data_IF_712837306175
#
_entry.id   IF_712837306175
#
_cell.length_a   1.000
_cell.length_b   1.000
_cell.length_c   1.000
_cell.angle_alpha   90.00
_cell.angle_beta   90.00
_cell.angle_gamma   90.00
#
_symmetry.space_group_name_H-M   'P 1'
#
loop_
_entity.id
_entity.type
_entity.pdbx_description
1 polymer ?
#
# COMPACT_ATOMS: atom_id res chain seq x y z
N UNK A 1 9.26 10.23 34.64
CA UNK A 1 8.54 9.66 35.95
C UNK A 1 8.24 11.09 36.84
N UNK A 2 8.67 11.44 37.23
CA UNK A 2 8.80 12.67 38.00
C UNK A 2 7.63 13.74 37.28
N UNK A 3 7.63 14.12 36.71
CA UNK A 3 6.69 14.83 35.35
C UNK A 3 5.80 13.60 34.97
N UNK A 4 5.37 12.98 35.32
CA UNK A 4 4.14 11.79 34.86
C UNK A 4 4.96 11.24 33.39
N UNK A 5 5.53 11.68 33.02
CA UNK A 5 6.18 10.74 31.55
C UNK A 5 6.92 9.60 31.55
N UNK A 6 6.06 8.77 30.90
CA UNK A 6 6.05 7.04 31.24
C UNK A 6 6.36 6.63 29.80
N UNK A 7 6.12 7.17 28.97
CA UNK A 7 5.92 6.33 27.68
C UNK A 7 7.00 7.32 26.59
N UNK A 8 7.87 6.53 25.90
CA UNK A 8 9.05 7.64 25.35
C UNK A 8 9.21 6.58 23.84
N UNK A 9 9.39 7.22 22.92
CA UNK A 9 9.81 6.57 21.32
C UNK A 9 10.64 7.08 20.81
N UNK A 10 11.06 6.16 20.01
CA UNK A 10 12.28 7.14 19.63
C UNK A 10 12.40 6.92 17.65
N UNK A 11 12.89 7.56 16.86
CA UNK A 11 12.53 7.52 15.33
C UNK A 11 13.76 6.45 15.06
N UNK A 12 12.86 5.19 14.02
CA UNK A 12 14.00 4.46 13.29
C UNK A 12 15.46 4.63 12.21
N UNK A 13 14.97 5.83 11.72
CA UNK A 13 15.83 7.02 10.68
C UNK A 13 16.86 7.73 12.26
N UNK A 14 18.11 7.33 11.47
CA UNK A 14 18.90 7.70 12.04
C UNK A 14 19.47 8.59 11.65
N UNK A 15 19.77 9.94 12.24
CA UNK A 15 20.33 11.49 11.90
C UNK A 15 21.66 12.11 12.47
N UNK A 16 22.12 12.65 11.67
CA UNK A 16 23.49 13.04 11.82
C UNK A 16 23.23 14.15 12.96
N UNK A 17 22.25 15.20 12.93
CA UNK A 17 21.83 15.97 14.02
C UNK A 17 20.29 15.80 13.77
N UNK A 18 19.28 15.62 14.86
CA UNK A 18 18.05 15.62 15.13
C UNK A 18 17.23 17.13 14.84
N UNK A 19 17.87 18.37 15.66
CA UNK A 19 17.41 18.73 15.73
C UNK A 19 17.54 20.43 14.31
N UNK A 20 18.12 19.61 13.52
CA UNK A 20 17.74 20.48 12.31
C UNK A 20 16.25 19.58 11.80
N UNK A 21 15.62 18.61 11.90
CA UNK A 21 14.73 18.40 11.22
C UNK A 21 13.53 19.30 11.65
N UNK A 22 13.44 19.76 10.46
CA UNK A 22 11.48 20.73 9.99
C UNK A 22 10.88 20.07 9.34
N UNK A 23 9.57 20.71 9.55
CA UNK A 23 8.26 20.13 8.31
C UNK A 23 8.40 20.81 6.74
N UNK A 24 9.42 22.26 6.99
CA UNK A 24 9.41 22.39 5.44
C UNK A 24 11.12 21.82 4.82
N UNK A 25 11.47 20.92 4.98
CA UNK A 25 12.80 20.23 4.58
C UNK A 25 11.78 19.28 3.39
N UNK A 26 12.86 19.63 2.46
CA UNK A 26 12.32 18.20 1.04
C UNK A 26 12.88 16.84 1.18
N UNK A 27 11.99 15.67 0.93
CA UNK A 27 12.87 14.17 1.16
C UNK A 27 14.35 14.51 0.59
N UNK A 28 14.54 14.84 -0.34
CA UNK A 28 15.77 14.59 -0.76
C UNK A 28 17.04 15.41 0.12
N UNK A 29 16.71 16.52 1.00
CA UNK A 29 17.15 17.37 2.33
C UNK A 29 17.41 16.47 3.49
N UNK A 30 16.18 15.50 3.91
CA UNK A 30 16.25 14.93 4.59
C UNK A 30 17.14 13.86 4.59
N UNK A 31 17.24 12.76 3.02
CA UNK A 31 17.76 11.80 2.95
C UNK A 31 19.26 12.25 3.30
N UNK A 32 19.81 13.48 2.25
CA UNK A 32 20.99 13.95 3.07
C UNK A 32 21.79 13.78 4.44
N UNK A 33 20.39 14.08 4.67
CA UNK A 33 21.03 13.79 6.66
C UNK A 33 20.76 13.08 7.60
N UNK A 34 20.15 11.94 6.45
CA UNK A 34 20.10 10.80 7.62
C UNK A 34 21.18 9.73 6.99
N UNK A 35 21.83 9.40 8.53
CA UNK A 35 23.01 8.66 8.22
C UNK A 35 22.65 7.04 7.91
N UNK A 36 21.70 6.74 8.35
CA UNK A 36 20.93 5.13 8.45
C UNK A 36 19.49 5.03 8.91
N UNK A 37 19.15 3.87 8.73
CA UNK A 37 17.91 3.53 9.25
C UNK A 37 17.62 2.32 9.97
N UNK A 38 17.19 1.97 10.88
CA UNK A 38 16.82 0.24 11.48
C UNK A 38 15.58 -0.40 11.07
N UNK A 39 15.44 -1.22 10.91
CA UNK A 39 14.27 -2.22 9.96
C UNK A 39 14.01 -2.22 11.58
N UNK A 40 12.55 -1.73 11.77
CA UNK A 40 12.07 -1.86 12.70
C UNK A 40 11.06 -3.11 12.45
N UNK A 41 10.32 -4.21 12.86
CA UNK A 41 9.17 -4.83 12.56
C UNK A 41 8.02 -5.05 13.37
N UNK A 42 7.47 -4.42 13.58
CA UNK A 42 6.18 -4.38 14.67
C UNK A 42 4.86 -5.41 13.89
N UNK A 43 5.52 -6.59 14.90
CA UNK A 43 4.02 -7.44 15.00
C UNK A 43 3.08 -7.63 15.70
N UNK A 44 1.78 -7.31 15.70
CA UNK A 44 0.45 -7.66 16.52
C UNK A 44 -0.40 -8.90 15.67
N UNK A 45 -1.47 -9.01 17.03
CA UNK A 45 -2.51 -10.01 16.63
C UNK A 45 -3.66 -9.64 16.64
N UNK A 46 -5.16 -9.74 16.20
CA UNK A 46 -6.03 -9.22 16.43
C UNK A 46 -6.73 -9.24 18.02
N UNK A 47 -7.57 -8.51 18.29
CA UNK A 47 -7.95 -8.71 19.65
C UNK A 47 -8.53 -10.08 20.41
N UNK A 48 -8.69 -11.07 19.05
CA UNK A 48 -9.69 -12.08 19.90
C UNK A 48 -8.32 -13.11 19.87
N UNK A 49 -7.26 -12.57 19.40
CA UNK A 49 -6.05 -13.73 19.67
C UNK A 49 -5.25 -13.18 21.07
N UNK A 50 -4.17 -13.99 21.72
CA UNK A 50 -3.58 -13.61 22.78
C UNK A 50 -2.08 -13.43 22.30
N UNK A 51 -1.24 -13.46 23.15
CA UNK A 51 0.07 -13.09 22.58
C UNK A 51 0.93 -13.93 21.98
N UNK A 52 0.58 -15.60 22.50
CA UNK A 52 0.89 -16.95 21.55
C UNK A 52 0.86 -16.48 20.31
N UNK A 53 -0.17 -16.05 19.49
CA UNK A 53 -0.53 -16.00 18.07
C UNK A 53 0.36 -15.35 17.51
N UNK A 54 0.98 -14.03 18.33
CA UNK A 54 1.63 -13.23 17.92
C UNK A 54 3.60 -14.00 17.79
N UNK A 55 3.59 -14.36 18.84
CA UNK A 55 5.02 -15.42 18.94
C UNK A 55 4.83 -16.20 18.02
N UNK A 56 3.67 -16.76 17.19
CA UNK A 56 4.31 -17.72 15.39
C UNK A 56 4.65 -17.14 14.80
N UNK A 57 4.38 -15.98 14.49
CA UNK A 57 4.78 -15.25 13.23
C UNK A 57 6.10 -14.36 13.58
N UNK A 58 6.17 -14.31 15.08
CA UNK A 58 7.72 -13.96 15.02
C UNK A 58 8.74 -14.70 15.09
N UNK A 59 8.34 -16.01 15.33
CA UNK A 59 9.69 -17.44 15.01
C UNK A 59 9.30 -17.80 13.71
N UNK A 60 8.37 -17.39 12.95
CA UNK A 60 8.29 -17.68 11.68
C UNK A 60 9.40 -16.57 10.90
N UNK A 61 9.53 -15.47 11.07
CA UNK A 61 10.12 -14.48 10.62
C UNK A 61 11.88 -14.65 11.04
N UNK A 62 11.77 -14.83 12.08
CA UNK A 62 13.51 -15.37 12.59
C UNK A 62 14.15 -16.81 12.30
N UNK A 63 13.09 -17.48 11.78
CA UNK A 63 13.57 -19.12 10.73
C UNK A 63 13.89 -18.38 9.56
N UNK A 64 12.87 -17.49 8.82
CA UNK A 64 13.50 -16.90 7.59
C UNK A 64 14.72 -16.04 7.25
N UNK A 65 14.77 -15.30 8.35
CA UNK A 65 15.49 -14.21 8.40
C UNK A 65 17.26 -14.75 8.63
N UNK A 66 17.12 -16.56 9.35
CA UNK A 66 18.59 -17.06 9.24
C UNK A 66 18.61 -17.63 8.37
N UNK A 67 17.31 -18.31 7.68
CA UNK A 67 18.01 -18.53 6.11
C UNK A 67 18.83 -17.71 5.32
N UNK A 68 18.87 -16.58 5.54
CA UNK A 68 19.49 -15.57 4.71
C UNK A 68 20.61 -15.59 5.60
N UNK A 69 21.33 -16.17 6.65
CA UNK A 69 22.26 -15.47 7.28
C UNK A 69 21.78 -14.36 8.05
N UNK A 70 20.96 -13.86 8.45
CA UNK A 70 20.82 -13.21 9.34
C UNK A 70 20.70 -13.23 10.95
N UNK A 71 21.68 -13.25 11.43
CA UNK A 71 21.71 -13.67 12.99
C UNK A 71 21.18 -12.71 14.26
N UNK A 72 22.12 -11.34 13.40
CA UNK A 72 21.57 -10.23 14.75
C UNK A 72 20.05 -9.76 14.67
N UNK A 73 19.82 -10.04 15.48
CA UNK A 73 18.24 -9.66 15.65
C UNK A 73 17.82 -9.17 16.92
N UNK A 74 17.24 -8.02 17.50
CA UNK A 74 16.98 -7.82 18.55
C UNK A 74 15.18 -8.18 19.13
N UNK A 75 14.58 -8.60 19.99
CA UNK A 75 13.32 -8.93 19.95
C UNK A 75 13.29 -8.08 21.44
N UNK A 76 11.70 -7.61 21.20
CA UNK A 76 10.91 -6.86 22.39
C UNK A 76 9.77 -7.29 22.55
N UNK A 77 9.26 -8.01 23.50
CA UNK A 77 7.85 -7.17 23.60
C UNK A 77 7.31 -5.89 23.53
N UNK A 78 6.06 -4.93 22.70
CA UNK A 78 5.73 -3.64 22.91
C UNK A 78 5.08 -3.52 24.00
N UNK A 79 4.95 -4.58 24.60
CA UNK A 79 3.65 -4.12 26.01
C UNK A 79 2.15 -3.90 25.90
N UNK A 80 1.71 -5.18 24.77
CA UNK A 80 0.20 -5.60 25.22
C UNK A 80 0.72 -6.49 24.78
N UNK A 81 0.06 -6.98 23.14
CA UNK A 81 0.12 -8.23 22.16
C UNK A 81 1.26 -8.40 21.34
N UNK A 82 1.39 -7.37 21.13
CA UNK A 82 2.79 -7.29 20.32
C UNK A 82 4.09 -7.49 20.67
N UNK A 83 4.98 -7.72 19.46
CA UNK A 83 6.53 -7.94 19.61
C UNK A 83 6.95 -6.93 18.72
N UNK A 84 8.15 -6.17 18.97
CA UNK A 84 9.29 -5.55 17.84
C UNK A 84 10.46 -6.43 17.41
N UNK A 85 10.79 -6.72 16.52
CA UNK A 85 11.91 -7.45 15.98
C UNK A 85 12.84 -6.56 14.94
N UNK A 86 14.02 -6.03 16.12
CA UNK A 86 14.79 -5.17 14.83
C UNK A 86 16.09 -5.38 14.52
N UNK A 87 16.40 -5.04 13.15
CA UNK A 87 17.58 -5.10 12.54
C UNK A 87 17.96 -4.21 12.31
N UNK A 88 19.83 -3.82 12.93
CA UNK A 88 20.36 -2.52 12.89
C UNK A 88 20.59 -2.28 11.30
N UNK A 89 20.70 -0.86 11.16
CA UNK A 89 21.23 -0.29 9.91
C UNK A 89 22.88 -0.71 9.56
N UNK A 90 23.34 -0.70 10.75
CA UNK A 90 24.54 -1.50 10.24
C UNK A 90 25.08 -3.22 9.14
N UNK A 91 23.98 -4.03 9.83
CA UNK A 91 23.51 -5.22 9.26
C UNK A 91 23.04 -4.92 7.85
N UNK A 92 22.93 -3.52 6.92
CA UNK A 92 22.60 -3.54 5.71
C UNK A 92 24.07 -2.86 4.66
N UNK A 93 24.05 -3.42 3.92
CA UNK A 93 24.99 -3.15 2.88
C UNK A 93 24.83 -1.37 2.34
N UNK A 94 25.84 -0.97 2.32
CA UNK A 94 25.37 0.78 1.89
C UNK A 94 25.31 0.82 0.83
N UNK A 95 25.34 -0.19 -0.27
CA UNK A 95 24.81 0.24 -1.59
C UNK A 95 24.09 -0.67 -2.05
N UNK A 96 23.66 -0.24 -2.90
CA UNK A 96 22.79 -1.16 -4.17
C UNK A 96 23.27 -1.09 -5.26
N UNK A 97 23.43 -1.95 -6.77
CA UNK A 97 24.03 -1.81 -7.37
C UNK A 97 25.29 -1.21 -8.34
N UNK A 98 25.79 -0.63 -6.93
CA UNK A 98 27.44 0.28 -7.33
C UNK A 98 27.14 1.53 -6.53
N UNK A 99 25.85 2.16 -7.27
CA UNK A 99 25.52 3.54 -6.58
C UNK A 99 24.48 4.27 -5.88
N UNK A 100 23.40 3.15 -5.72
CA UNK A 100 22.66 3.47 -4.87
C UNK A 100 22.73 3.59 -3.21
N UNK A 101 22.76 4.38 -3.02
CA UNK A 101 23.23 4.65 -1.41
C UNK A 101 21.83 4.05 -0.67
N UNK A 102 21.83 2.71 0.12
CA UNK A 102 20.88 2.29 1.40
C UNK A 102 20.27 3.09 2.08
N UNK A 103 20.80 3.86 2.96
CA UNK A 103 20.89 4.78 3.66
C UNK A 103 19.57 5.89 3.43
N UNK A 104 19.33 6.52 1.99
CA UNK A 104 18.11 7.29 1.22
C UNK A 104 17.23 6.25 0.66
N UNK A 105 17.28 4.89 1.12
CA UNK A 105 15.80 4.32 0.68
C UNK A 105 15.37 3.98 2.21
N UNK A 106 14.93 4.50 2.63
CA UNK A 106 14.05 5.09 4.04
C UNK A 106 12.42 5.96 3.03
N UNK A 107 10.90 5.60 3.36
CA UNK A 107 10.54 3.76 3.63
C UNK A 107 10.29 2.98 2.87
N UNK A 108 10.80 3.06 1.73
CA UNK A 108 10.53 2.38 0.29
C UNK A 108 11.22 0.83 0.26
N UNK A 109 12.72 0.88 1.30
CA UNK A 109 12.90 -0.21 0.82
C UNK A 109 12.77 -1.14 2.20
N UNK A 110 12.68 -0.42 3.08
CA UNK A 110 12.34 -1.12 4.52
C UNK A 110 10.54 -2.13 4.45
N UNK A 111 9.69 -0.92 3.94
CA UNK A 111 8.29 -1.68 3.16
C UNK A 111 8.43 -2.35 2.14
N UNK A 112 9.26 -2.62 1.26
CA UNK A 112 9.31 -3.78 0.53
C UNK A 112 10.21 -5.04 0.75
N UNK A 113 11.10 -4.86 1.80
CA UNK A 113 11.48 -6.04 2.56
C UNK A 113 10.53 -6.37 3.67
N UNK A 114 9.32 -6.06 3.89
CA UNK A 114 8.88 -6.37 4.89
C UNK A 114 7.34 -6.83 3.92
N UNK A 115 6.99 -6.50 2.93
CA UNK A 115 6.27 -6.98 1.93
C UNK A 115 6.62 -8.29 1.62
N UNK A 116 7.70 -8.11 1.12
CA UNK A 116 8.51 -9.81 0.47
C UNK A 116 8.54 -10.79 1.66
N UNK A 117 8.96 -10.58 2.64
CA UNK A 117 9.12 -11.23 4.13
C UNK A 117 7.46 -12.20 4.08
N UNK A 118 6.80 -11.26 3.92
CA UNK A 118 5.36 -11.97 4.28
C UNK A 118 4.62 -12.42 2.79
N UNK A 119 5.83 -11.74 1.79
CA UNK A 119 5.53 -12.82 0.72
C UNK A 119 5.29 -14.11 0.95
N UNK A 120 6.88 -14.21 1.38
CA UNK A 120 7.59 -15.64 1.38
C UNK A 120 7.24 -16.43 2.34
N UNK A 121 6.76 -16.30 3.44
CA UNK A 121 6.35 -17.03 4.42
C UNK A 121 4.77 -17.18 5.01
N UNK A 122 3.76 -16.59 3.32
CA UNK A 122 2.37 -16.60 3.59
C UNK A 122 1.88 -18.02 4.25
N UNK A 123 2.46 -18.84 2.85
CA UNK A 123 1.82 -20.70 3.29
C UNK A 123 2.19 -20.84 4.60
N UNK A 124 3.40 -21.27 4.50
CA UNK A 124 4.30 -21.21 6.11
C UNK A 124 3.47 -20.96 6.88
N UNK A 125 3.24 -19.59 7.75
CA UNK A 125 2.51 -18.81 8.19
C UNK A 125 0.85 -19.58 8.83
N UNK A 126 0.51 -19.73 7.53
CA UNK A 126 -0.79 -20.01 7.40
C UNK A 126 -1.19 -21.68 8.38
N UNK A 127 0.04 -22.47 7.95
CA UNK A 127 0.32 -24.05 8.35
C UNK A 127 0.15 -23.70 9.65
N UNK A 128 1.14 -23.15 10.39
CA UNK A 128 1.37 -22.51 11.49
C UNK A 128 0.14 -22.50 12.84
N UNK A 129 -0.65 -21.39 12.07
CA UNK A 129 -1.90 -20.62 12.64
C UNK A 129 -2.77 -22.14 12.37
N UNK A 130 -3.10 -22.88 11.89
CA UNK A 130 -3.45 -24.51 11.33
C UNK A 130 -2.94 -24.84 12.42
N UNK A 131 -2.34 -25.61 12.66
CA UNK A 131 -1.29 -26.26 13.40
C UNK A 131 -1.80 -25.82 15.36
N UNK A 132 -1.65 -24.96 15.33
CA UNK A 132 -2.02 -24.26 16.61
C UNK A 132 -3.45 -24.11 17.05
N UNK A 133 -4.36 -23.69 16.01
CA UNK A 133 -5.86 -23.28 16.24
C UNK A 133 -6.44 -24.98 16.04
N UNK A 134 -5.52 -25.66 15.45
CA UNK A 134 -6.49 -27.01 14.91
C UNK A 134 -7.14 -26.92 13.73
N UNK A 135 -8.35 -25.81 13.09
CA UNK A 135 -8.39 -25.81 11.73
C UNK A 135 -8.11 -24.07 11.27
N UNK A 136 -8.08 -24.32 9.82
CA UNK A 136 -8.42 -22.66 9.23
C UNK A 136 -9.83 -22.56 9.52
N UNK A 137 -10.96 -23.36 9.29
CA UNK A 137 -12.12 -23.09 9.27
C UNK A 137 -12.53 -22.47 10.63
N UNK A 138 -12.01 -22.74 11.52
CA UNK A 138 -12.42 -22.34 13.06
C UNK A 138 -11.49 -21.11 13.23
N UNK A 139 -10.53 -20.62 12.53
CA UNK A 139 -10.07 -19.27 12.71
C UNK A 139 -11.11 -18.68 11.66
N UNK A 140 -11.17 -19.09 10.39
CA UNK A 140 -12.58 -17.93 9.85
C UNK A 140 -13.66 -17.45 10.43
N UNK A 141 -13.87 -19.07 11.34
CA UNK A 141 -15.25 -18.14 12.26
C UNK A 141 -15.38 -16.85 13.23
N UNK A 142 -14.04 -16.84 13.45
CA UNK A 142 -13.45 -16.09 14.57
C UNK A 142 -13.44 -14.68 13.84
N UNK A 143 -13.71 -14.34 12.54
CA UNK A 143 -14.00 -12.58 11.63
C UNK A 143 -15.31 -13.05 11.06
N UNK A 144 -16.17 -13.96 11.36
CA UNK A 144 -17.41 -14.10 10.38
C UNK A 144 -17.01 -13.99 9.00
N UNK A 145 -15.40 -14.75 8.21
CA UNK A 145 -15.10 -14.38 7.38
C UNK A 145 -14.92 -15.94 6.50
N UNK A 146 -14.73 -16.03 5.12
CA UNK A 146 -14.95 -17.18 4.20
C UNK A 146 -13.67 -17.68 3.92
N UNK A 147 -13.19 -19.06 4.46
CA UNK A 147 -11.70 -19.27 4.74
C UNK A 147 -10.83 -19.56 3.44
N UNK A 148 -12.12 -19.15 2.44
CA UNK A 148 -11.10 -19.01 1.19
C UNK A 148 -10.35 -17.92 0.01
N UNK A 149 -11.02 -16.87 1.51
CA UNK A 149 -10.76 -15.36 1.09
C UNK A 149 -9.94 -14.75 1.89
N UNK A 150 -9.39 -15.51 2.96
CA UNK A 150 -8.63 -15.19 4.10
C UNK A 150 -7.51 -14.77 4.07
N UNK A 151 -6.56 -13.90 4.68
CA UNK A 151 -5.44 -14.16 4.63
C UNK A 151 -4.63 -14.42 6.25
N UNK A 152 -3.51 -15.04 6.36
CA UNK A 152 -2.90 -14.87 7.76
C UNK A 152 -2.93 -13.50 8.35
N UNK A 153 -2.89 -12.45 7.26
CA UNK A 153 -2.54 -11.29 8.02
C UNK A 153 -3.71 -10.73 8.60
N UNK A 154 -5.13 -11.38 8.29
CA UNK A 154 -6.14 -10.53 9.18
C UNK A 154 -6.04 -11.12 10.41
N UNK A 155 -5.26 -12.21 10.89
CA UNK A 155 -4.83 -12.62 12.61
C UNK A 155 -3.95 -12.10 13.21
N UNK A 156 -2.76 -12.29 12.35
CA UNK A 156 -1.59 -11.82 13.04
C UNK A 156 -0.61 -11.09 12.20
N UNK A 157 -0.25 -9.90 12.29
CA UNK A 157 0.19 -9.18 11.29
C UNK A 157 1.80 -8.70 11.31
N UNK A 158 2.52 -8.35 10.43
CA UNK A 158 3.87 -7.03 10.22
C UNK A 158 3.57 -5.71 9.80
N UNK A 159 3.50 -5.10 10.86
CA UNK A 159 2.98 -3.63 10.16
C UNK A 159 4.07 -3.17 8.97
N UNK A 160 3.50 -2.67 7.81
CA UNK A 160 4.33 -2.76 6.49
C UNK A 160 4.19 -1.41 6.00
N UNK A 161 3.04 -0.80 6.51
CA UNK A 161 2.95 1.11 6.09
C UNK A 161 3.55 2.28 7.10
N UNK A 162 4.68 1.66 7.14
CA UNK A 162 5.72 2.88 8.12
C UNK A 162 6.52 3.70 6.85
N UNK A 163 5.69 5.09 7.51
CA UNK A 163 6.29 6.59 6.81
C UNK A 163 7.02 7.05 7.38
N UNK A 164 7.73 7.96 6.69
CA UNK A 164 8.63 9.15 6.84
C UNK A 164 8.60 9.09 8.32
N UNK A 165 9.45 9.91 9.15
CA UNK A 165 9.61 9.66 10.52
C UNK A 165 8.85 9.00 11.69
N UNK A 166 8.60 7.56 11.06
CA UNK A 166 7.98 6.62 12.15
C UNK A 166 9.11 6.21 13.07
N UNK A 167 7.71 6.56 14.10
CA UNK A 167 8.13 6.27 15.87
C UNK A 167 7.99 5.07 16.15
N UNK A 168 9.15 4.53 17.19
CA UNK A 168 8.77 3.06 17.52
C UNK A 168 8.82 3.17 19.51
N UNK A 169 8.21 2.35 20.06
CA UNK A 169 8.19 2.45 21.52
C UNK A 169 9.81 2.31 22.45
N UNK A 170 10.64 3.18 22.80
CA UNK A 170 11.91 3.01 23.13
C UNK A 170 11.79 1.17 24.07
N UNK A 171 12.85 0.37 24.13
CA UNK A 171 13.13 -0.45 25.11
C UNK A 171 13.11 0.14 26.87
N UNK A 172 12.49 -0.69 27.15
CA UNK A 172 12.01 -0.08 28.81
C UNK A 172 11.24 0.84 28.92
N UNK A 173 10.34 1.59 28.33
CA UNK A 173 9.54 1.92 28.18
C UNK A 173 7.73 1.18 28.60
N UNK A 174 7.42 2.38 29.38
CA UNK A 174 6.04 1.60 30.04
C UNK A 174 5.11 1.96 28.58
N UNK A 175 4.12 0.87 28.47
CA UNK A 175 2.96 1.37 27.51
C UNK A 175 1.82 1.97 28.18
N UNK A 176 1.26 3.03 28.01
CA UNK A 176 0.11 3.92 28.86
C UNK A 176 -1.01 3.24 28.41
N UNK A 177 -1.49 2.01 27.98
CA UNK A 177 -2.63 1.73 28.12
C UNK A 177 -2.83 0.34 29.24
N UNK A 178 -1.77 -0.44 29.28
CA UNK A 178 -1.82 -1.48 29.65
C UNK A 178 -0.89 -1.85 30.99
N UNK A 179 0.18 -0.58 31.41
CA UNK A 179 1.14 -0.28 32.28
C UNK A 179 2.36 -1.10 32.27
N UNK A 180 2.73 -1.98 31.32
CA UNK A 180 3.48 -2.96 30.90
C UNK A 180 4.66 -2.46 30.43
N UNK A 181 5.78 -2.74 31.09
CA UNK A 181 7.04 -2.42 30.50
C UNK A 181 7.21 -3.04 28.98
N UNK A 182 7.87 -2.52 28.20
CA UNK A 182 8.06 -3.19 26.46
C UNK A 182 9.75 -3.47 26.89
N UNK A 183 9.57 -4.58 26.98
CA UNK A 183 11.05 -5.77 27.69
C UNK A 183 11.69 -6.20 26.33
N UNK A 184 13.35 -6.12 26.70
CA UNK A 184 13.91 -6.59 25.38
C UNK A 184 13.85 -8.18 25.92
N UNK A 185 13.91 -9.15 24.71
CA UNK A 185 14.00 -11.10 24.79
C UNK A 185 14.80 -11.18 24.21
N UNK A 186 15.73 -12.03 25.00
CA UNK A 186 16.41 -12.97 24.18
C UNK A 186 15.53 -14.23 24.09
N UNK A 187 16.02 -14.77 22.64
CA UNK A 187 14.87 -15.14 21.65
C UNK A 187 14.80 -16.90 22.17
N UNK A 188 15.78 -17.55 23.14
CA UNK A 188 15.12 -18.61 24.01
C UNK A 188 14.12 -18.21 24.97
N UNK A 189 14.23 -17.24 25.01
CA UNK A 189 13.17 -16.70 26.39
C UNK A 189 11.53 -16.33 25.46
N UNK A 190 11.24 -16.39 24.29
CA UNK A 190 10.16 -15.91 23.49
C UNK A 190 9.13 -16.75 23.69
N UNK A 191 9.43 -18.21 23.85
CA UNK A 191 8.47 -19.38 24.01
C UNK A 191 7.43 -19.39 25.21
N UNK A 192 8.49 -18.92 26.51
CA UNK A 192 8.23 -19.12 28.32
C UNK A 192 7.27 -17.31 28.55
N UNK A 193 7.78 -16.48 27.63
CA UNK A 193 7.31 -15.69 28.37
C UNK A 193 5.91 -15.19 28.26
N UNK A 194 5.50 -14.93 29.10
CA UNK A 194 3.94 -14.01 29.74
C UNK A 194 4.37 -12.73 29.85
N UNK A 195 2.73 -12.00 29.55
CA UNK A 195 2.55 -10.69 29.56
C UNK A 195 2.82 -10.51 31.16
N UNK A 196 2.70 -11.06 32.10
CA UNK A 196 3.19 -10.84 33.44
C UNK A 196 4.32 -10.33 33.93
N UNK A 197 5.58 -11.27 32.81
CA UNK A 197 6.41 -10.86 32.92
C UNK A 197 7.73 -9.41 32.71
N UNK A 198 6.03 -8.91 32.29
CA UNK A 198 6.83 -7.36 31.76
C UNK A 198 6.22 -6.43 32.90
N UNK A 199 5.51 -6.84 33.93
CA UNK A 199 5.14 -5.82 34.93
C UNK A 199 6.42 -5.07 35.40
N UNK A 200 6.58 -3.72 35.53
CA UNK A 200 7.19 -3.21 35.92
C UNK A 200 8.36 -3.32 36.99
N UNK A 201 7.56 -4.18 38.54
CA UNK A 201 7.97 -4.54 39.21
C UNK A 201 9.35 -6.15 39.10
N UNK A 202 8.66 -7.12 38.05
CA UNK A 202 9.10 -7.90 37.98
C UNK A 202 10.47 -8.04 36.59
N UNK A 203 10.50 -6.74 36.22
CA UNK A 203 11.69 -6.33 35.12
C UNK A 203 13.13 -6.46 35.69
N UNK A 204 13.82 -7.26 35.65
CA UNK A 204 15.52 -7.29 35.65
C UNK A 204 16.56 -7.05 34.41
N UNK A 205 17.65 -5.94 35.43
CA UNK A 205 18.87 -6.26 34.12
C UNK A 205 18.09 -6.05 33.22
N UNK A 206 19.49 -5.41 32.48
CA UNK A 206 19.47 -4.55 31.22
C UNK A 206 20.09 -5.59 29.93
N UNK A 207 18.84 -5.56 29.21
CA UNK A 207 19.67 -6.32 27.42
C UNK A 207 19.71 -5.17 26.60
N UNK A 208 21.04 -5.47 26.24
CA UNK A 208 21.32 -4.77 24.96
C UNK A 208 20.08 -4.56 23.79
N UNK A 209 19.92 -3.02 23.58
CA UNK A 209 18.81 -3.36 21.93
C UNK A 209 19.20 -1.95 21.77
N UNK A 210 19.44 -2.15 20.20
CA UNK A 210 19.75 -3.68 18.86
C UNK A 210 21.42 -4.29 20.14
N UNK A 211 21.43 -5.13 19.54
CA UNK A 211 22.50 -6.01 19.31
C UNK A 211 23.26 -5.50 18.14
N UNK A 212 24.23 -4.76 17.93
CA UNK A 212 24.99 -4.60 16.88
C UNK A 212 26.30 -5.32 16.09
N UNK A 213 25.83 -5.86 15.05
CA UNK A 213 26.26 -7.08 13.84
C UNK A 213 27.68 -6.52 13.91
N UNK A 214 28.57 -7.88 13.94
CA UNK A 214 30.00 -8.16 13.11
C UNK A 214 30.07 -7.90 12.04
N UNK A 215 29.14 -7.62 11.33
CA UNK A 215 29.35 -7.70 9.58
C UNK A 215 28.19 -7.37 8.83
N UNK A 216 27.91 -7.52 7.51
CA UNK A 216 26.96 -7.15 6.94
C UNK A 216 26.16 -8.47 6.68
N UNK A 217 24.72 -8.93 6.91
CA UNK A 217 23.78 -10.11 7.38
C UNK A 217 22.75 -9.57 6.08
N UNK A 218 22.23 -8.31 5.71
CA UNK A 218 21.51 -8.12 4.89
C UNK A 218 21.61 -8.22 3.65
N UNK A 219 22.92 -8.61 3.21
CA UNK A 219 22.92 -8.07 1.66
C UNK A 219 22.30 -9.15 0.33
N UNK A 220 22.36 -10.35 1.02
CA UNK A 220 21.47 -11.64 -0.15
C UNK A 220 20.04 -11.22 0.20
N UNK A 221 19.17 -10.63 1.21
CA UNK A 221 18.08 -10.87 1.54
C UNK A 221 17.73 -9.39 0.51
N UNK A 222 18.24 -8.73 0.64
CA UNK A 222 17.74 -7.29 -0.05
C UNK A 222 18.30 -7.35 -1.85
N UNK A 223 18.97 -7.83 -2.15
CA UNK A 223 19.16 -8.28 -3.49
C UNK A 223 18.13 -9.25 -4.02
N UNK A 224 17.11 -9.97 -3.37
CA UNK A 224 16.21 -11.06 -3.81
C UNK A 224 14.92 -10.25 -3.51
N UNK A 225 14.95 -9.11 -2.63
CA UNK A 225 13.68 -7.88 -2.40
C UNK A 225 13.85 -7.09 -3.75
N UNK A 226 15.13 -6.54 -4.17
CA UNK A 226 14.92 -5.75 -5.40
C UNK A 226 14.58 -6.53 -6.73
N UNK A 227 15.33 -7.48 -6.98
CA UNK A 227 15.34 -8.56 -7.63
C UNK A 227 13.52 -9.10 -8.22
N UNK A 228 12.99 -9.32 -6.99
CA UNK A 228 11.00 -9.44 -6.95
C UNK A 228 10.58 -8.21 -7.06
N UNK A 229 11.03 -7.39 -6.69
CA UNK A 229 10.17 -6.39 -7.41
C UNK A 229 9.89 -5.47 -8.44
N UNK A 230 11.38 -5.66 -9.41
CA UNK A 230 11.69 -4.65 -10.09
C UNK A 230 10.90 -6.32 -11.53
N UNK A 231 10.93 -7.52 -11.20
CA UNK A 231 10.39 -8.86 -11.66
C UNK A 231 8.99 -8.41 -12.01
N UNK A 232 8.18 -8.32 -10.23
CA UNK A 232 6.98 -8.07 -10.29
C UNK A 232 6.23 -6.60 -11.16
N UNK A 233 7.18 -5.16 -11.10
CA UNK A 233 6.90 -4.21 -11.75
C UNK A 233 6.83 -4.49 -13.41
N UNK A 234 7.72 -5.01 -13.81
CA UNK A 234 7.87 -5.92 -16.00
C UNK A 234 6.87 -6.26 -15.77
N UNK A 235 6.69 -7.40 -15.28
CA UNK A 235 5.35 -8.15 -15.48
C UNK A 235 3.78 -7.08 -15.70
N UNK A 236 3.69 -6.67 -14.49
CA UNK A 236 2.56 -5.43 -14.49
C UNK A 236 2.99 -4.25 -15.79
N UNK A 237 3.63 -3.98 -16.39
CA UNK A 237 4.16 -3.08 -17.54
C UNK A 237 3.66 -3.98 -18.43
N UNK A 238 4.20 -5.31 -18.99
CA UNK A 238 3.71 -6.41 -19.91
C UNK A 238 2.28 -6.66 -19.78
N UNK A 239 1.44 -6.73 -18.87
CA UNK A 239 0.26 -6.61 -18.32
C UNK A 239 -0.44 -5.62 -19.04
N UNK A 240 -0.04 -3.98 -18.73
CA UNK A 240 -0.56 -3.01 -18.88
C UNK A 240 -0.65 -3.18 -20.32
N UNK A 241 0.25 -2.83 -20.86
CA UNK A 241 0.74 -3.44 -21.90
C UNK A 241 -0.12 -4.13 -23.41
N UNK A 242 -0.42 -5.53 -22.54
CA UNK A 242 -1.83 -6.34 -22.93
C UNK A 242 -2.64 -5.53 -23.12
N UNK A 243 -3.09 -4.61 -22.54
CA UNK A 243 -4.32 -3.88 -22.36
C UNK A 243 -4.56 -3.34 -24.11
N UNK A 244 -5.87 -3.85 -24.65
CA UNK A 244 -5.51 -3.28 -26.36
C UNK A 244 -5.47 -2.04 -26.36
N UNK A 245 -4.75 -0.88 -26.81
CA UNK A 245 -4.11 0.15 -27.09
C UNK A 245 -5.08 0.66 -28.03
N UNK A 246 -5.83 1.74 -28.01
CA UNK A 246 -6.82 2.15 -29.05
C UNK A 246 -6.05 2.94 -29.70
N UNK A 247 -5.95 2.20 -31.01
CA UNK A 247 -4.92 2.99 -31.68
C UNK A 247 -5.75 4.38 -32.54
N UNK A 248 -5.67 5.66 -32.72
CA UNK A 248 -6.06 6.95 -33.10
C UNK A 248 -7.38 7.23 -32.56
N UNK A 249 -7.89 8.67 -32.80
CA UNK A 249 -8.99 8.84 -31.99
C UNK A 249 -10.26 8.33 -32.53
N UNK A 250 -11.13 7.97 -30.92
CA UNK A 250 -12.34 7.16 -31.42
C UNK A 250 -13.35 8.35 -31.77
N UNK A 251 -14.26 8.16 -32.74
CA UNK A 251 -15.64 8.79 -32.91
C UNK A 251 -16.47 8.94 -32.53
N UNK A 252 -17.23 10.05 -32.07
CA UNK A 252 -18.35 10.21 -31.04
C UNK A 252 -19.29 8.74 -31.46
N UNK A 253 -19.78 8.82 -32.70
CA UNK A 253 -20.86 7.47 -32.91
C UNK A 253 -20.29 5.96 -32.09
N UNK A 254 -19.43 6.17 -31.49
CA UNK A 254 -18.92 4.55 -31.37
C UNK A 254 -18.90 4.77 -29.64
N UNK A 255 -19.33 6.28 -28.78
CA UNK A 255 -19.58 6.25 -27.49
C UNK A 255 -20.32 5.44 -26.84
N UNK A 256 -20.47 5.21 -25.81
CA UNK A 256 -21.22 4.28 -24.86
C UNK A 256 -22.71 5.41 -25.05
N UNK A 257 -23.76 4.49 -24.20
CA UNK A 257 -24.96 5.24 -24.48
C UNK A 257 -25.27 6.69 -23.64
N UNK A 258 -24.24 6.29 -22.10
CA UNK A 258 -24.71 7.14 -20.78
C UNK A 258 -23.10 8.73 -21.26
N UNK A 259 -22.22 8.16 -22.16
CA UNK A 259 -21.10 9.30 -22.28
C UNK A 259 -22.43 10.31 -23.70
N UNK A 260 -23.02 9.79 -24.41
CA UNK A 260 -23.74 10.43 -25.70
C UNK A 260 -25.04 11.67 -24.89
N UNK A 261 -25.07 11.04 -23.69
CA UNK A 261 -26.49 11.39 -22.91
C UNK A 261 -25.88 11.98 -22.29
N UNK A 262 -24.70 12.56 -21.57
CA UNK A 262 -24.02 13.49 -20.56
C UNK A 262 -23.62 14.19 -22.17
N UNK A 263 -23.73 14.65 -23.53
CA UNK A 263 -23.37 14.95 -24.54
C UNK A 263 -24.10 16.02 -24.83
N UNK A 264 -25.82 15.07 -24.80
CA UNK A 264 -26.75 16.18 -24.84
C UNK A 264 -26.97 17.36 -24.10
N UNK A 265 -26.45 17.52 -23.20
CA UNK A 265 -26.20 18.83 -22.01
C UNK A 265 -26.96 18.01 -21.26
N UNK A 266 -27.04 18.77 -19.50
CA UNK A 266 -27.57 18.56 -18.63
C UNK A 266 -28.18 19.45 -17.72
N UNK A 267 -28.85 19.09 -16.92
CA UNK A 267 -29.65 20.70 -16.06
C UNK A 267 -29.28 20.12 -14.10
N UNK A 268 -28.69 19.12 -14.07
CA UNK A 268 -27.77 18.82 -12.83
C UNK A 268 -26.44 17.68 -13.22
N UNK A 269 -25.62 17.06 -12.36
CA UNK A 269 -24.64 16.36 -12.27
C UNK A 269 -23.55 16.78 -13.14
N UNK A 270 -23.50 18.77 -13.89
CA UNK A 270 -22.58 18.91 -14.93
C UNK A 270 -21.29 19.03 -13.93
N UNK A 271 -20.84 18.82 -12.79
CA UNK A 271 -19.75 19.02 -12.24
C UNK A 271 -18.79 17.49 -12.39
N UNK A 272 -20.07 16.59 -11.95
CA UNK A 272 -19.54 14.70 -11.80
C UNK A 272 -19.47 14.65 -13.22
N UNK A 273 -20.03 14.90 -14.40
CA UNK A 273 -19.92 14.93 -15.75
C UNK A 273 -18.75 15.39 -16.49
N UNK A 274 -18.43 16.25 -15.78
CA UNK A 274 -17.39 17.21 -16.38
C UNK A 274 -16.03 16.04 -16.65
N UNK A 275 -15.82 16.05 -15.01
CA UNK A 275 -15.33 14.57 -14.72
C UNK A 275 -14.65 13.17 -15.24
N UNK A 276 -16.04 12.55 -15.64
CA UNK A 276 -16.18 11.25 -16.77
C UNK A 276 -16.12 11.93 -17.95
N UNK A 277 -16.31 12.86 -18.68
CA UNK A 277 -16.06 13.05 -20.05
C UNK A 277 -14.24 13.68 -20.23
N UNK A 278 -13.66 13.87 -19.27
CA UNK A 278 -12.46 14.23 -19.47
C UNK A 278 -11.46 13.11 -19.41
N UNK A 279 -11.81 12.31 -18.73
CA UNK A 279 -11.61 10.64 -18.07
C UNK A 279 -11.75 9.65 -19.38
N UNK A 280 -12.79 9.94 -20.02
CA UNK A 280 -13.31 9.29 -20.97
C UNK A 280 -12.81 9.52 -22.63
N UNK A 281 -12.64 10.99 -22.35
CA UNK A 281 -11.87 11.83 -24.07
C UNK A 281 -10.59 10.97 -24.00
N UNK A 282 -9.74 11.27 -23.09
CA UNK A 282 -8.47 10.92 -23.13
C UNK A 282 -8.40 9.32 -23.70
N UNK A 283 -8.63 8.58 -23.04
CA UNK A 283 -9.24 7.05 -22.78
C UNK A 283 -9.80 6.77 -24.33
N UNK A 284 -10.19 7.56 -24.80
CA UNK A 284 -10.85 7.89 -26.61
C UNK A 284 -9.84 7.99 -27.62
N UNK A 285 -8.55 8.73 -26.86
CA UNK A 285 -7.46 9.16 -27.59
C UNK A 285 -7.81 10.55 -28.38
N UNK A 286 -8.25 11.08 -27.77
CA UNK A 286 -8.86 12.64 -28.04
C UNK A 286 -7.01 13.48 -27.60
N UNK A 287 -7.25 14.63 -28.53
CA UNK A 287 -6.02 15.43 -28.00
C UNK A 287 -6.38 16.38 -26.87
N UNK A 288 -5.43 17.26 -26.21
CA UNK A 288 -6.33 18.16 -25.37
C UNK A 288 -6.99 19.23 -25.74
N UNK A 289 -6.48 19.84 -27.09
CA UNK A 289 -7.14 21.17 -27.78
C UNK A 289 -8.71 20.46 -28.21
N UNK A 290 -8.81 18.99 -28.45
CA UNK A 290 -9.90 18.53 -29.16
C UNK A 290 -11.01 18.42 -27.96
N UNK A 291 -9.94 17.97 -26.49
CA UNK A 291 -11.11 17.90 -25.58
C UNK A 291 -11.44 19.26 -24.89
N UNK A 292 -11.03 20.47 -24.93
CA UNK A 292 -11.22 21.50 -23.96
C UNK A 292 -11.90 21.92 -25.27
N UNK A 293 -11.98 22.25 -26.62
CA UNK A 293 -12.99 22.77 -27.65
C UNK A 293 -14.17 21.80 -27.33
N UNK A 294 -13.89 20.63 -27.20
CA UNK A 294 -15.79 19.79 -26.68
C UNK A 294 -16.09 20.08 -25.80
N UNK A 295 -15.49 20.03 -24.62
CA UNK A 295 -16.28 20.25 -23.01
C UNK A 295 -16.93 21.82 -23.33
N UNK A 296 -16.46 22.61 -24.07
CA UNK A 296 -16.96 23.99 -24.60
C UNK A 296 -18.22 23.89 -24.94
N UNK A 297 -18.36 23.59 -26.01
CA UNK A 297 -19.28 22.62 -26.76
C UNK A 297 -20.33 22.01 -26.41
N UNK A 298 -20.00 21.45 -25.33
CA UNK A 298 -20.94 20.58 -24.25
C UNK A 298 -21.85 21.16 -23.39
N UNK A 299 -20.60 22.75 -22.23
CA UNK A 299 -21.37 23.18 -21.77
C UNK A 299 -22.30 24.34 -21.88
N UNK A 300 -22.19 24.71 -23.08
CA UNK A 300 -23.40 25.61 -23.82
C UNK A 300 -24.22 24.81 -23.61
N UNK A 301 -24.77 23.54 -24.00
CA UNK A 301 -25.84 22.71 -23.96
C UNK A 301 -25.83 22.49 -22.93
N UNK A 302 -25.53 22.83 -21.82
CA UNK A 302 -25.86 22.77 -19.91
C UNK A 302 -26.88 23.85 -19.94
N UNK A 303 -27.87 23.32 -18.24
CA UNK A 303 -28.79 24.61 -17.98
C UNK A 303 -28.67 24.21 -16.75
N UNK A 304 -28.54 25.29 -15.75
CA UNK A 304 -27.10 26.46 -16.34
C UNK A 304 -25.76 25.66 -17.01
N UNK A 305 -24.70 26.83 -17.42
CA UNK A 305 -23.70 26.08 -17.97
C UNK A 305 -22.59 26.17 -16.86
N UNK A 306 -21.71 25.47 -16.89
CA UNK A 306 -20.67 25.82 -15.81
C UNK A 306 -19.95 27.17 -15.77
N UNK A 307 -19.31 27.73 -15.06
CA UNK A 307 -18.74 28.79 -15.44
C UNK A 307 -17.10 28.56 -16.36
N UNK A 308 -16.46 29.11 -16.58
CA UNK A 308 -15.39 28.73 -17.93
C UNK A 308 -14.14 28.35 -16.63
N UNK A 309 -14.05 29.49 -15.60
CA UNK A 309 -13.02 29.25 -14.96
C UNK A 309 -12.50 27.99 -14.32
N UNK A 310 -14.14 27.28 -13.90
CA UNK A 310 -13.54 25.82 -13.22
C UNK A 310 -13.38 24.82 -14.12
N UNK A 311 -14.04 24.98 -15.84
CA UNK A 311 -13.43 24.22 -16.78
C UNK A 311 -12.16 24.27 -16.84
N UNK A 312 -11.86 25.26 -16.85
CA UNK A 312 -10.10 25.72 -17.04
C UNK A 312 -9.21 24.93 -16.46
N UNK A 313 -9.71 25.38 -15.39
CA UNK A 313 -9.35 25.17 -13.63
C UNK A 313 -8.57 23.37 -13.67
N UNK A 314 -10.10 22.75 -14.22
CA UNK A 314 -10.38 21.28 -13.69
C UNK A 314 -9.08 20.45 -15.02
N UNK A 315 -9.32 20.61 -16.30
CA UNK A 315 -8.35 20.63 -17.36
C UNK A 315 -7.11 20.82 -17.14
N UNK A 316 -6.98 21.97 -16.52
CA UNK A 316 -5.42 22.00 -16.40
C UNK A 316 -4.58 20.77 -15.37
N UNK A 317 -5.79 20.55 -14.51
CA UNK A 317 -4.88 19.80 -13.43
C UNK A 317 -5.12 18.72 -13.99
N UNK A 318 -5.94 17.74 -14.71
CA UNK A 318 -5.98 16.65 -15.43
C UNK A 318 -4.62 16.63 -16.48
N UNK A 319 -4.08 17.58 -17.13
CA UNK A 319 -3.23 17.78 -18.30
C UNK A 319 -2.20 17.74 -17.79
N UNK A 320 -1.87 18.18 -16.24
CA UNK A 320 -0.91 17.74 -15.76
C UNK A 320 -0.37 16.00 -14.87
N UNK A 321 -1.75 15.07 -14.61
CA UNK A 321 -1.81 14.25 -14.36
C UNK A 321 -1.24 13.04 -14.97
N UNK A 322 -0.26 12.88 -14.85
CA UNK A 322 0.93 11.36 -15.50
C UNK A 322 0.09 10.46 -16.01
N UNK A 323 -0.95 10.26 -14.85
CA UNK A 323 -1.64 8.81 -15.17
C UNK A 323 -3.05 9.56 -16.21
N UNK A 324 -3.54 8.23 -17.06
CA UNK A 324 -4.56 8.20 -17.35
C UNK A 324 -5.67 7.51 -16.05
N UNK A 325 -6.15 8.41 -15.50
CA UNK A 325 -7.52 7.89 -14.80
C UNK A 325 -8.25 7.55 -15.56
N UNK A 326 -9.58 6.23 -15.11
CA UNK A 326 -10.13 5.59 -15.48
C UNK A 326 -11.88 6.40 -15.75
N UNK A 327 -12.75 6.66 -15.86
CA UNK A 327 -14.01 7.35 -15.93
C UNK A 327 -14.69 6.72 -14.56
N UNK A 328 -15.25 6.94 -13.58
CA UNK A 328 -16.43 6.05 -12.38
C UNK A 328 -16.72 4.79 -13.17
N UNK A 329 -17.05 3.76 -12.32
CA UNK A 329 -17.96 2.38 -12.95
C UNK A 329 -18.81 2.73 -13.33
N UNK A 330 -19.70 2.22 -13.75
CA UNK A 330 -21.19 2.26 -14.72
C UNK A 330 -22.26 2.22 -12.99
N UNK A 331 -22.02 1.36 -12.49
CA UNK A 331 -22.96 0.82 -11.10
C UNK A 331 -22.84 2.41 -10.01
N UNK A 332 -21.84 3.00 -10.24
CA UNK A 332 -21.32 3.93 -9.02
C UNK A 332 -22.49 5.05 -9.02
N UNK A 333 -23.77 4.86 -8.02
CA UNK A 333 -24.72 5.50 -7.70
C UNK A 333 -24.67 6.88 -7.64
N UNK A 334 -23.33 7.72 -6.96
CA UNK A 334 -23.25 9.07 -7.26
C UNK A 334 -22.75 9.87 -8.54
N UNK A 335 -22.56 8.50 -9.96
CA UNK A 335 -21.91 9.20 -10.95
C UNK A 335 -22.63 9.72 -12.29
N UNK A 336 -23.45 8.05 -12.33
CA UNK A 336 -24.54 8.09 -13.18
C UNK A 336 -26.04 7.72 -13.09
N UNK A 337 -26.01 7.05 -11.71
CA UNK A 337 -27.46 6.47 -11.58
C UNK A 337 -28.29 7.60 -11.15
N UNK A 338 -27.84 8.44 -10.18
CA UNK A 338 -28.16 9.53 -9.71
C UNK A 338 -28.94 10.18 -10.53
N UNK A 339 -27.90 10.90 -11.76
CA UNK A 339 -28.61 11.86 -12.64
C UNK A 339 -28.93 11.44 -13.73
N UNK A 340 -29.41 10.01 -13.80
CA UNK A 340 -30.40 9.64 -15.12
C UNK A 340 -29.71 9.21 -16.01
N UNK A 341 -28.46 9.19 -16.01
CA UNK A 341 -28.20 9.03 -17.62
C UNK A 341 -27.24 7.74 -18.12
N UNK A 342 -27.49 6.84 -17.50
CA UNK A 342 -27.46 5.37 -17.44
C UNK A 342 -28.27 5.08 -18.21
N UNK A 343 -28.50 4.49 -20.16
CA UNK A 343 -29.40 3.85 -20.77
C UNK A 343 -28.79 2.92 -21.71
N UNK A 344 -28.40 1.47 -20.52
CA UNK A 344 -27.49 0.85 -20.69
C UNK A 344 -28.28 0.10 -22.43
N UNK A 345 -27.16 -0.34 -23.23
CA UNK A 345 -27.46 -1.02 -24.36
C UNK A 345 -27.12 -2.72 -23.92
N UNK A 346 -26.87 -3.48 -25.22
CA UNK A 346 -26.59 -4.88 -25.28
C UNK A 346 -24.86 -4.70 -25.32
N UNK A 347 -23.84 -3.82 -25.73
CA UNK A 347 -22.67 -4.06 -25.02
C UNK A 347 -22.69 -3.92 -23.51
N UNK A 348 -23.53 -2.64 -23.00
CA UNK A 348 -23.22 -2.17 -21.62
C UNK A 348 -23.73 -3.04 -20.42
N UNK A 349 -24.20 -4.19 -20.90
CA UNK A 349 -24.20 -5.66 -20.04
C UNK A 349 -23.14 -6.38 -19.74
N UNK A 350 -22.14 -6.35 -20.78
CA UNK A 350 -20.64 -7.09 -20.93
C UNK A 350 -19.59 -6.19 -20.22
N UNK A 351 -20.10 -4.73 -19.62
CA UNK A 351 -18.56 -4.15 -19.20
C UNK A 351 -19.00 -3.40 -18.18
N UNK A 352 -18.09 -3.14 -17.02
CA UNK A 352 -18.82 -2.31 -15.71
C UNK A 352 -18.30 -1.11 -16.18
N UNK A 353 -17.14 -0.51 -17.01
CA UNK A 353 -16.77 0.71 -17.33
C UNK A 353 -16.85 1.19 -18.51
N UNK A 354 -17.18 2.70 -18.53
CA UNK A 354 -17.67 3.66 -20.24
C UNK A 354 -16.51 3.32 -20.87
N UNK A 355 -14.82 3.21 -20.35
CA UNK A 355 -14.05 3.32 -21.05
C UNK A 355 -13.76 1.66 -21.90
N UNK A 356 -14.31 0.64 -21.01
CA UNK A 356 -14.19 -0.99 -21.52
C UNK A 356 -15.46 -0.81 -22.75
N UNK A 357 -16.22 -0.28 -22.71
CA UNK A 357 -16.93 0.02 -23.64
C UNK A 357 -16.36 0.23 -25.59
N UNK A 358 -15.40 1.15 -25.00
CA UNK A 358 -14.72 1.43 -26.38
C UNK A 358 -13.92 0.04 -26.89
N UNK A 359 -13.22 -0.01 -26.00
CA UNK A 359 -12.26 -1.75 -26.04
C UNK A 359 -13.42 -2.66 -26.93
N UNK A 360 -14.33 -3.13 -26.34
CA UNK A 360 -15.03 -4.02 -26.80
C UNK A 360 -16.13 -3.46 -28.11
N UNK A 361 -16.34 -2.38 -28.31
CA UNK A 361 -17.18 -1.88 -29.73
C UNK A 361 -15.82 -2.14 -30.98
N UNK A 362 -15.05 -1.86 -30.68
CA UNK A 362 -14.14 -1.95 -31.36
C UNK A 362 -12.77 -3.40 -31.62
N UNK A 363 -13.51 -4.41 -30.42
CA UNK A 363 -13.09 -5.44 -30.42
C UNK A 363 -13.98 -6.19 -31.92
N UNK A 364 -14.98 -6.08 -32.17
CA UNK A 364 -16.03 -6.43 -33.03
C UNK A 364 -15.59 -6.41 -34.75
N UNK A 365 -15.34 -7.63 -35.58
CA UNK A 365 -14.83 -7.19 -36.57
C UNK A 365 -16.29 -7.17 -37.30
N UNK A 366 -15.49 -6.25 -38.91
CA UNK A 366 -17.07 -5.45 -39.57
C UNK A 366 -17.18 -6.91 -40.38
N UNK A 367 -17.95 -7.82 -39.96
CA UNK A 367 -18.67 -8.83 -40.60
C UNK A 367 -19.66 -7.94 -41.79
N UNK A 368 -19.07 -6.75 -42.40
CA UNK A 368 -20.00 -7.11 -43.45
C UNK A 368 -19.51 -7.98 -44.56
N UNK A 369 -20.47 -8.95 -44.71
CA UNK A 369 -20.68 -10.14 -46.49
C UNK A 369 -20.97 -8.86 -47.39
N UNK A 370 -20.17 -8.87 -48.43
CA UNK A 370 -20.62 -7.99 -49.34
C UNK A 370 -21.09 -9.41 -49.94
N UNK A 371 -22.60 -9.34 -50.32
CA UNK A 371 -23.09 -10.14 -51.44
C UNK A 371 -22.29 -9.59 -52.75
N UNK A 372 -21.77 -10.58 -53.31
CA UNK A 372 -22.23 -10.67 -54.81
C UNK A 372 -23.14 -11.26 -55.44
#
# INVERSE_FOLDING_TARGET
IKKGVVAFHGSVERWRNPMMLNTKLSQKEMDEMRIGWDLVMDFDAIPLLDMDATKIIVKRVLEFLKSYGVETTSLKFSGNRGFHLMIPWESFPKKMHFTEETRKMYPELAQKIIDFIRFKIYDDLRDDLVKWKGSWSSLAEMLEGHPEEMSPYLFVDIENRWSSRHLFRLPYSINEKTGLVSVPLRLKDLKDFEKEDARPEKVRGVIPYPEIPESIEMAELIEDVDYHFRTVKEEKKKEEKKTPMIRGRIPEASFPPCIKNIMKGLNDGRKRSLFILVNFLRKANWSWEEIEKRIHEWNSKNNPPLKDNYINTQIKWFSRQNRSLLPPNCDNQHFYVDIGICTPDNICKSVKNPASYLLRKVRRPKRRRVKR
#
